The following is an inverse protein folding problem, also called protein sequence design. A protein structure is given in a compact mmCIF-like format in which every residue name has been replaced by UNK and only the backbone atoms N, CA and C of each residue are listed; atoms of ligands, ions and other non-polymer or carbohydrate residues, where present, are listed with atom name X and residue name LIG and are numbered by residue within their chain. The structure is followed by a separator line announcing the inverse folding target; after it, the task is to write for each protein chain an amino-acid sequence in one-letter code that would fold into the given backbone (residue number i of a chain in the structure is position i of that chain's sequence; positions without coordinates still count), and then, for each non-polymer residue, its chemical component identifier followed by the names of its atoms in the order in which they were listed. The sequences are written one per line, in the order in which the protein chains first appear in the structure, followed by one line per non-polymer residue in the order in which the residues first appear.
data_IF_742247591165
#
_entry.id   IF_742247591165
#
_cell.length_a   1.000
_cell.length_b   1.000
_cell.length_c   1.000
_cell.angle_alpha   90.00
_cell.angle_beta   90.00
_cell.angle_gamma   90.00
#
_symmetry.space_group_name_H-M   'P 1'
#
loop_
_entity.id
_entity.type
_entity.pdbx_description
1 polymer ?
#
# COMPACT_ATOMS: atom_id res chain seq x y z
N UNK A 1 51.85 18.98 70.92
CA UNK A 1 51.01 17.87 71.97
C UNK A 1 50.17 17.56 70.04
N UNK A 2 50.33 16.41 69.70
CA UNK A 2 49.37 15.85 68.53
C UNK A 2 47.82 15.73 69.06
N UNK A 3 46.66 16.60 68.44
CA UNK A 3 45.72 16.38 68.86
C UNK A 3 45.05 15.01 68.38
N UNK A 4 44.59 14.30 69.01
CA UNK A 4 44.47 13.40 68.33
C UNK A 4 42.79 13.22 67.87
N UNK A 5 43.05 12.67 66.84
CA UNK A 5 41.54 12.75 66.08
C UNK A 5 40.95 12.25 66.18
N UNK A 6 39.44 11.86 66.61
CA UNK A 6 38.37 10.86 66.83
C UNK A 6 37.55 10.79 65.48
N UNK A 7 37.91 9.84 64.65
CA UNK A 7 37.11 9.33 63.23
C UNK A 7 35.82 8.32 63.67
N UNK A 8 34.64 8.58 63.05
CA UNK A 8 33.41 7.38 63.55
C UNK A 8 32.45 7.55 62.46
N UNK A 9 32.86 5.83 61.94
CA UNK A 9 32.03 5.68 60.49
C UNK A 9 30.42 5.59 61.27
N UNK A 10 30.05 6.23 60.35
CA UNK A 10 28.26 6.74 60.41
C UNK A 10 27.82 4.97 60.77
N UNK A 11 28.31 4.45 60.10
CA UNK A 11 27.23 3.23 59.97
C UNK A 11 27.51 2.24 61.25
N UNK A 12 28.55 2.64 61.64
CA UNK A 12 28.86 1.78 62.79
C UNK A 12 29.12 2.73 64.30
N UNK A 13 28.28 4.06 64.13
CA UNK A 13 28.69 4.85 65.11
C UNK A 13 27.15 4.83 66.56
N UNK A 14 26.03 4.39 65.88
CA UNK A 14 25.41 3.52 67.59
C UNK A 14 26.31 2.28 68.14
N UNK A 15 26.95 1.36 67.28
CA UNK A 15 27.82 0.20 67.85
C UNK A 15 28.74 0.75 68.44
N UNK A 16 29.22 1.93 67.99
CA UNK A 16 30.70 2.32 69.04
C UNK A 16 29.93 3.39 70.20
N UNK A 17 29.01 3.47 70.14
CA UNK A 17 28.12 4.49 71.61
C UNK A 17 28.00 3.67 72.03
N UNK A 18 27.20 2.44 71.98
CA UNK A 18 26.60 0.99 72.68
C UNK A 18 27.91 0.67 73.32
N UNK A 19 29.44 0.52 72.94
CA UNK A 19 30.97 -0.34 73.53
C UNK A 19 31.14 1.07 74.71
N UNK A 20 30.60 2.02 74.10
CA UNK A 20 31.19 2.95 75.21
C UNK A 20 30.29 3.39 76.37
N UNK A 21 28.94 2.87 76.55
CA UNK A 21 27.71 3.39 77.04
C UNK A 21 27.92 3.59 78.88
N UNK A 22 29.06 2.45 79.44
CA UNK A 22 29.17 2.42 80.52
C UNK A 22 30.28 3.57 80.93
N UNK A 23 30.86 4.63 79.82
CA UNK A 23 31.55 5.87 80.46
C UNK A 23 31.00 6.45 79.74
N UNK A 24 30.42 6.81 79.06
CA UNK A 24 29.96 7.69 78.06
C UNK A 24 28.35 8.25 78.11
N UNK A 25 27.39 7.33 78.94
CA UNK A 25 26.19 7.61 79.38
C UNK A 25 25.71 7.92 80.75
N UNK A 26 27.74 7.89 81.58
CA UNK A 26 27.72 8.59 82.96
C UNK A 26 28.01 10.03 82.91
N UNK A 27 29.07 10.11 81.96
CA UNK A 27 29.48 11.83 82.20
C UNK A 27 28.75 12.51 81.09
N UNK A 28 28.36 11.96 79.80
CA UNK A 28 28.16 13.06 79.15
C UNK A 28 26.34 12.09 78.35
N UNK A 29 25.20 12.21 79.21
CA UNK A 29 23.90 11.70 79.22
C UNK A 29 23.24 12.53 78.47
N UNK A 30 23.54 13.34 78.28
CA UNK A 30 22.43 14.25 77.18
C UNK A 30 22.67 13.96 75.66
N UNK A 31 24.20 14.07 75.95
CA UNK A 31 24.88 13.97 74.11
C UNK A 31 24.60 12.66 74.15
N UNK A 32 24.90 11.71 74.40
CA UNK A 32 25.24 10.21 74.36
C UNK A 32 23.36 9.85 74.02
N UNK A 33 22.28 10.46 74.86
CA UNK A 33 20.83 9.78 74.43
C UNK A 33 20.68 10.52 73.21
N UNK A 34 20.80 11.54 72.98
CA UNK A 34 20.41 12.30 71.78
C UNK A 34 21.29 12.11 70.25
N UNK A 35 22.78 11.58 70.52
CA UNK A 35 23.50 10.43 69.59
C UNK A 35 22.84 9.35 68.99
N UNK A 36 22.05 8.70 70.07
CA UNK A 36 21.80 6.99 70.18
C UNK A 36 20.29 7.56 69.40
N UNK A 37 19.96 8.70 69.12
CA UNK A 37 19.00 8.75 68.64
C UNK A 37 19.15 9.18 67.19
N UNK A 38 19.72 9.69 66.47
CA UNK A 38 20.54 10.19 65.86
C UNK A 38 21.37 9.29 64.42
N UNK A 39 21.92 8.84 65.47
CA UNK A 39 22.37 7.46 64.87
C UNK A 39 21.83 6.75 63.38
N UNK A 40 21.12 5.88 64.06
CA UNK A 40 20.08 4.73 63.35
C UNK A 40 19.41 5.85 61.85
N UNK A 41 18.78 6.78 62.18
CA UNK A 41 18.16 8.03 61.49
C UNK A 41 19.35 8.71 60.28
N UNK A 42 20.75 8.94 60.58
CA UNK A 42 21.88 9.15 59.44
C UNK A 42 21.97 7.60 59.25
N UNK A 43 22.43 6.67 59.51
CA UNK A 43 22.49 5.47 58.57
C UNK A 43 21.29 5.04 57.86
N UNK A 44 19.83 5.23 57.99
CA UNK A 44 18.61 5.09 57.31
C UNK A 44 19.02 6.11 56.10
N UNK A 45 19.30 6.88 56.16
CA UNK A 45 19.00 8.14 55.28
C UNK A 45 19.86 7.70 54.19
N UNK A 46 21.23 7.78 54.84
CA UNK A 46 22.89 7.59 53.99
C UNK A 46 22.57 6.74 53.27
N UNK A 47 22.71 5.04 53.92
CA UNK A 47 22.69 3.75 53.45
C UNK A 47 21.74 3.22 52.88
N UNK A 48 20.60 3.78 52.94
CA UNK A 48 19.40 3.32 52.33
C UNK A 48 18.44 4.47 51.36
N UNK A 49 17.93 5.09 51.78
CA UNK A 49 16.54 6.29 51.21
C UNK A 49 17.02 6.61 50.42
N UNK A 50 18.71 7.67 50.26
CA UNK A 50 18.83 8.52 49.27
C UNK A 50 19.81 7.58 48.07
N UNK A 51 20.15 6.71 48.32
CA UNK A 51 20.47 5.27 47.04
C UNK A 51 19.03 4.80 46.25
N UNK A 52 17.93 4.57 47.35
CA UNK A 52 17.06 3.88 46.85
C UNK A 52 16.39 5.10 45.14
N UNK A 53 16.28 6.40 46.24
CA UNK A 53 15.59 7.83 45.32
C UNK A 53 16.65 7.62 44.12
N UNK A 54 17.87 7.46 44.49
CA UNK A 54 18.70 7.85 43.59
C UNK A 54 18.90 6.88 42.68
N UNK A 55 18.82 5.52 42.89
CA UNK A 55 18.42 4.53 41.68
C UNK A 55 17.08 4.25 41.24
N UNK A 56 15.70 5.08 41.63
CA UNK A 56 14.84 5.18 41.29
C UNK A 56 14.86 6.60 40.07
N UNK A 57 15.13 7.44 40.61
CA UNK A 57 15.84 8.42 39.44
C UNK A 57 16.23 8.39 38.32
N UNK A 58 17.73 7.28 38.22
CA UNK A 58 18.19 6.40 37.66
C UNK A 58 17.00 5.44 36.49
N UNK A 59 16.00 4.84 37.11
CA UNK A 59 15.38 4.14 36.37
C UNK A 59 13.92 5.25 35.55
N UNK A 60 13.66 6.36 36.67
CA UNK A 60 12.79 7.02 35.70
C UNK A 60 13.55 7.37 34.59
N UNK A 61 14.44 8.28 34.40
CA UNK A 61 15.18 8.70 32.93
C UNK A 61 15.86 8.14 32.25
N UNK A 62 16.10 6.17 32.52
CA UNK A 62 16.33 5.43 31.58
C UNK A 62 15.00 5.23 31.02
N UNK A 63 13.78 5.41 31.35
CA UNK A 63 12.85 5.04 30.94
C UNK A 63 11.79 6.37 29.97
N UNK A 64 12.56 7.67 30.53
CA UNK A 64 12.11 8.54 29.50
C UNK A 64 12.88 8.42 28.21
N UNK A 65 14.39 7.94 28.37
CA UNK A 65 15.01 7.94 27.16
C UNK A 65 14.51 6.99 25.99
N UNK A 66 14.12 5.80 26.75
CA UNK A 66 13.24 4.76 26.23
C UNK A 66 11.66 5.17 25.69
N UNK A 67 11.04 5.72 26.32
CA UNK A 67 9.79 6.21 26.18
C UNK A 67 10.34 7.58 24.23
N UNK A 68 11.31 8.01 24.60
CA UNK A 68 10.89 8.95 23.43
C UNK A 68 11.89 8.34 22.55
N UNK A 69 12.90 7.01 22.44
CA UNK A 69 13.29 6.16 21.24
C UNK A 69 11.88 5.95 20.77
N UNK A 70 10.94 5.19 21.69
CA UNK A 70 9.62 4.88 20.86
C UNK A 70 8.67 5.74 20.26
N UNK A 71 9.01 7.28 20.89
CA UNK A 71 8.20 8.08 19.79
C UNK A 71 9.04 7.95 17.93
N UNK A 72 10.33 8.62 17.86
CA UNK A 72 11.07 7.88 17.21
C UNK A 72 10.82 6.91 16.36
N UNK A 73 11.18 5.91 16.64
CA UNK A 73 10.66 4.77 15.72
C UNK A 73 8.99 5.04 15.43
N UNK A 74 8.15 5.57 16.47
CA UNK A 74 6.71 5.33 15.76
C UNK A 74 6.76 6.27 14.57
N UNK A 75 7.02 7.07 14.57
CA UNK A 75 7.38 8.44 13.33
C UNK A 75 8.15 8.28 12.55
N UNK A 76 9.49 7.27 12.37
CA UNK A 76 9.44 6.68 10.96
C UNK A 76 8.77 5.64 10.96
N UNK A 77 8.49 4.64 11.27
CA UNK A 77 7.35 3.69 10.96
C UNK A 77 6.39 5.02 10.17
N UNK A 78 5.73 5.44 10.50
CA UNK A 78 4.94 6.64 9.88
C UNK A 78 5.18 6.82 8.88
N UNK A 79 6.36 7.45 8.80
CA UNK A 79 6.95 8.08 7.23
C UNK A 79 6.93 6.76 6.37
N UNK A 80 7.78 5.63 6.46
CA UNK A 80 7.92 4.61 6.11
C UNK A 80 6.31 3.80 5.46
N UNK A 81 5.55 3.86 5.79
CA UNK A 81 4.19 3.42 5.56
C UNK A 81 3.64 4.45 4.59
N UNK A 82 3.99 5.88 5.16
CA UNK A 82 3.14 7.02 4.10
C UNK A 82 3.51 7.30 3.06
N UNK A 83 5.15 7.16 3.08
CA UNK A 83 5.98 6.34 1.71
C UNK A 83 5.30 5.26 0.70
N UNK A 84 5.30 4.18 1.58
CA UNK A 84 4.75 2.92 0.74
C UNK A 84 2.92 2.91 0.06
N UNK A 85 2.24 3.68 0.50
CA UNK A 85 0.87 3.94 0.41
C UNK A 85 0.87 5.50 -0.63
N UNK A 86 1.91 6.05 -0.85
CA UNK A 86 1.91 7.23 -1.69
C UNK A 86 2.44 6.53 -3.22
N UNK A 87 3.65 5.48 -2.66
CA UNK A 87 4.16 4.30 -3.79
C UNK A 87 2.90 3.71 -4.59
N UNK A 88 2.13 3.10 -3.55
CA UNK A 88 1.03 2.34 -4.24
C UNK A 88 0.03 3.17 -4.80
N UNK A 89 -0.20 4.15 -4.46
CA UNK A 89 -1.38 5.56 -5.13
C UNK A 89 -0.97 5.52 -6.45
N UNK A 90 0.29 6.31 -6.72
CA UNK A 90 0.81 6.28 -7.46
C UNK A 90 1.42 5.10 -8.54
N UNK A 91 1.59 4.43 -8.16
CA UNK A 91 1.59 3.08 -9.10
C UNK A 91 0.10 2.27 -9.56
N UNK A 92 -0.54 2.91 -9.06
CA UNK A 92 -2.24 2.32 -9.41
C UNK A 92 -3.05 3.82 -10.10
N UNK A 93 -1.94 5.15 -10.34
CA UNK A 93 -2.95 6.56 -10.97
C UNK A 93 -3.63 7.48 -9.68
N UNK A 94 -3.84 6.52 -8.71
CA UNK A 94 -4.84 6.82 -7.72
C UNK A 94 -4.73 8.40 -7.06
N UNK A 95 -3.61 9.37 -7.72
CA UNK A 95 -3.40 10.46 -7.13
C UNK A 95 -4.36 11.26 -7.57
N UNK A 96 -5.28 11.59 -8.62
CA UNK A 96 -6.06 12.25 -9.42
C UNK A 96 -7.36 12.38 -8.41
N UNK A 97 -7.40 11.17 -7.44
CA UNK A 97 -9.02 11.47 -6.75
C UNK A 97 -8.62 11.65 -5.19
N UNK A 98 -7.71 12.77 -4.70
CA UNK A 98 -6.98 12.94 -3.50
C UNK A 98 -8.41 13.41 -2.54
N UNK A 99 -9.47 13.42 -2.85
CA UNK A 99 -10.57 14.02 -2.05
C UNK A 99 -11.56 12.91 -1.73
N UNK A 100 -11.97 12.30 -2.93
CA UNK A 100 -12.66 10.71 -2.85
C UNK A 100 -12.29 9.48 -1.85
N UNK A 101 -11.35 9.04 -2.24
CA UNK A 101 -10.69 8.20 -1.78
C UNK A 101 -10.63 8.21 -0.23
N UNK A 102 -10.46 9.21 0.40
CA UNK A 102 -10.84 9.13 1.86
C UNK A 102 -12.28 9.06 2.38
N UNK A 103 -13.04 9.02 1.46
CA UNK A 103 -14.81 9.20 2.06
C UNK A 103 -15.20 7.95 2.08
N UNK A 104 -15.07 7.86 0.51
CA UNK A 104 -15.58 6.26 -0.07
C UNK A 104 -14.63 5.82 -1.10
N UNK A 105 -13.80 4.51 -0.66
CA UNK A 105 -12.66 3.75 -1.39
C UNK A 105 -13.67 2.65 -2.55
N UNK A 106 -14.30 2.19 -2.16
CA UNK A 106 -15.50 1.54 -3.26
C UNK A 106 -15.91 2.34 -4.20
N UNK A 107 -16.37 3.56 -3.78
CA UNK A 107 -16.99 4.50 -5.19
C UNK A 107 -15.37 4.69 -5.71
N UNK A 108 -14.68 4.90 -5.61
CA UNK A 108 -13.20 5.51 -6.19
C UNK A 108 -12.65 4.53 -6.94
N UNK A 109 -12.91 3.13 -6.82
CA UNK A 109 -12.39 2.18 -7.30
C UNK A 109 -12.85 1.90 -8.80
N UNK A 110 -14.43 2.17 -8.40
CA UNK A 110 -15.47 2.22 -9.65
C UNK A 110 -15.30 3.11 -10.25
N UNK A 111 -15.27 4.48 -9.98
CA UNK A 111 -14.59 5.21 -11.13
C UNK A 111 -13.29 5.05 -11.92
N UNK A 112 -12.57 4.14 -11.14
CA UNK A 112 -11.24 4.04 -11.81
C UNK A 112 -11.29 2.97 -12.57
N UNK A 113 -12.02 1.85 -12.57
CA UNK A 113 -12.80 0.52 -13.43
C UNK A 113 -13.48 1.19 -14.48
N UNK A 114 -14.39 2.00 -14.36
CA UNK A 114 -15.12 2.59 -15.79
C UNK A 114 -14.21 3.27 -16.41
N UNK A 115 -13.50 4.46 -15.72
CA UNK A 115 -12.18 5.53 -16.82
C UNK A 115 -11.36 4.50 -17.47
N UNK A 116 -10.72 3.22 -16.67
CA UNK A 116 -9.31 2.52 -17.20
C UNK A 116 -10.56 1.44 -18.45
N UNK A 117 -11.69 1.61 -18.19
CA UNK A 117 -12.71 0.79 -19.45
C UNK A 117 -12.50 1.60 -20.65
N UNK A 118 -13.10 2.74 -20.11
CA UNK A 118 -13.06 3.99 -21.66
C UNK A 118 -11.48 4.07 -22.14
N UNK A 119 -10.56 4.03 -21.62
CA UNK A 119 -9.15 4.21 -21.99
C UNK A 119 -8.83 2.94 -22.78
N UNK A 120 -9.00 1.62 -21.97
CA UNK A 120 -8.70 0.28 -22.91
C UNK A 120 -9.66 0.24 -24.27
N UNK A 121 -11.06 0.39 -24.32
CA UNK A 121 -12.00 0.49 -25.27
C UNK A 121 -11.50 1.65 -26.70
N UNK A 122 -10.97 3.06 -26.31
CA UNK A 122 -10.69 3.25 -27.12
C UNK A 122 -8.88 3.04 -27.88
N UNK A 123 -8.19 2.00 -27.08
CA UNK A 123 -6.85 2.02 -27.32
C UNK A 123 -7.31 1.41 -28.51
N UNK A 124 -8.35 0.07 -28.05
CA UNK A 124 -8.96 -0.84 -29.12
C UNK A 124 -8.99 -0.18 -30.35
N UNK A 125 -9.65 0.83 -30.59
CA UNK A 125 -10.48 1.62 -31.62
C UNK A 125 -9.80 2.51 -32.03
N UNK A 126 -8.20 2.65 -31.53
CA UNK A 126 -7.52 3.61 -32.33
C UNK A 126 -6.77 2.43 -33.08
N UNK A 127 -6.53 1.55 -32.46
CA UNK A 127 -5.91 0.09 -33.20
C UNK A 127 -6.76 -0.45 -34.14
N UNK A 128 -8.07 -0.48 -34.77
CA UNK A 128 -9.01 -0.96 -35.42
C UNK A 128 -8.72 0.14 -36.48
N UNK A 129 -8.82 1.47 -36.56
CA UNK A 129 -8.33 2.57 -36.84
C UNK A 129 -6.97 2.96 -37.89
N UNK A 130 -6.02 1.93 -37.11
CA UNK A 130 -4.70 2.31 -37.64
C UNK A 130 -4.47 1.55 -38.94
N UNK A 131 -3.02 2.05 -39.51
CA UNK A 131 -2.81 1.97 -40.39
C UNK A 131 -1.73 0.12 -40.50
N UNK A 132 -1.88 -0.22 -39.16
CA UNK A 132 -1.28 -1.64 -38.71
C UNK A 132 -1.96 -2.54 -39.12
N UNK A 133 -3.56 -2.75 -38.30
CA UNK A 133 -4.45 -3.48 -38.45
C UNK A 133 -4.63 -3.83 -39.69
N UNK A 134 -4.76 -2.74 -41.16
CA UNK A 134 -5.42 -2.98 -42.36
C UNK A 134 -4.38 -3.57 -43.04
N UNK A 135 -2.78 -3.49 -42.82
CA UNK A 135 -1.73 -3.90 -43.13
C UNK A 135 -1.54 -5.42 -43.07
N UNK A 136 -1.70 -5.79 -41.30
CA UNK A 136 -2.02 -7.17 -41.48
C UNK A 136 -2.69 -7.92 -41.93
N UNK A 137 -3.98 -7.33 -41.72
CA UNK A 137 -5.84 -8.40 -42.89
C UNK A 137 -5.24 -8.42 -44.04
N UNK A 138 -4.82 -7.26 -44.70
CA UNK A 138 -4.34 -7.65 -46.29
C UNK A 138 -3.14 -8.28 -46.38
N UNK A 139 -2.17 -8.33 -45.55
CA UNK A 139 -0.93 -9.66 -46.02
C UNK A 139 -1.05 -11.23 -45.23
N UNK A 140 -2.56 -10.90 -44.73
CA UNK A 140 -2.85 -12.29 -44.22
C UNK A 140 -3.77 -13.26 -45.30
N UNK A 141 -4.53 -11.94 -45.78
CA UNK A 141 -5.52 -12.69 -47.02
C UNK A 141 -4.49 -13.01 -48.10
N UNK A 142 -3.38 -11.83 -48.41
CA UNK A 142 -2.14 -12.59 -49.71
C UNK A 142 -1.59 -13.69 -49.24
N UNK A 143 -1.28 -13.98 -48.32
CA UNK A 143 -0.18 -15.06 -47.68
C UNK A 143 -1.35 -16.46 -48.05
N UNK A 144 -2.69 -15.94 -47.10
CA UNK A 144 -3.71 -17.28 -46.83
C UNK A 144 -4.17 -17.60 -48.82
N UNK A 145 -4.32 -16.72 -49.89
CA UNK A 145 -4.93 -16.96 -50.89
C UNK A 145 -3.13 -17.62 -51.46
N UNK A 146 -2.29 -17.22 -51.41
CA UNK A 146 -0.68 -17.55 -52.20
C UNK A 146 -0.53 -19.13 -51.98
N UNK A 147 -1.08 -19.90 -50.46
CA UNK A 147 -0.59 -21.01 -49.93
C UNK A 147 -2.36 -22.08 -49.84
N UNK A 148 -3.56 -21.71 -50.06
CA UNK A 148 -4.65 -22.00 -50.22
C UNK A 148 -5.29 -22.75 -51.50
N UNK A 149 -4.62 -22.74 -52.60
CA UNK A 149 -4.76 -23.01 -54.05
C UNK A 149 -6.47 -22.20 -54.54
N UNK A 150 -6.85 -21.71 -53.93
CA UNK A 150 -8.01 -20.83 -54.38
C UNK A 150 -9.08 -21.34 -53.68
N UNK A 151 -9.24 -22.07 -53.17
CA UNK A 151 -10.03 -23.17 -52.20
C UNK A 151 -10.62 -22.77 -51.10
N UNK A 152 -10.56 -21.27 -50.70
CA UNK A 152 -11.07 -20.10 -49.74
C UNK A 152 -12.05 -18.89 -50.63
N UNK A 153 -13.30 -18.78 -49.93
CA UNK A 153 -14.38 -17.68 -50.41
C UNK A 153 -13.81 -16.33 -49.72
N UNK A 154 -14.62 -15.41 -49.64
CA UNK A 154 -14.52 -13.68 -49.66
C UNK A 154 -14.49 -13.87 -48.38
N UNK A 155 -12.96 -13.32 -47.58
CA UNK A 155 -12.64 -12.50 -46.52
C UNK A 155 -12.37 -14.13 -45.53
N UNK A 156 -11.27 -14.39 -45.42
CA UNK A 156 -10.52 -15.92 -44.40
C UNK A 156 -10.20 -15.08 -43.52
N UNK A 157 -9.86 -13.51 -43.37
CA UNK A 157 -9.36 -12.86 -42.19
C UNK A 157 -11.03 -12.76 -40.67
N UNK A 158 -12.00 -12.60 -41.56
CA UNK A 158 -13.30 -12.69 -40.47
C UNK A 158 -13.24 -14.09 -39.83
N UNK A 159 -13.17 -14.70 -40.49
CA UNK A 159 -13.14 -16.35 -40.10
C UNK A 159 -12.06 -16.84 -38.96
N UNK A 160 -10.65 -16.61 -39.35
CA UNK A 160 -9.82 -16.69 -37.97
C UNK A 160 -9.77 -15.97 -37.12
N UNK A 161 -10.52 -14.38 -37.30
CA UNK A 161 -10.26 -13.41 -36.32
C UNK A 161 -11.20 -12.71 -36.19
N UNK A 162 -12.29 -13.39 -35.57
CA UNK A 162 -13.54 -12.36 -35.21
C UNK A 162 -14.30 -11.33 -35.06
N UNK A 163 -13.16 -11.34 -34.01
CA UNK A 163 -13.14 -10.17 -33.17
C UNK A 163 -12.49 -8.91 -33.55
N UNK A 164 -11.16 -9.21 -34.10
CA UNK A 164 -10.20 -7.89 -34.96
C UNK A 164 -10.82 -7.43 -35.62
N UNK A 165 -11.36 -8.28 -36.65
CA UNK A 165 -12.63 -8.17 -37.82
C UNK A 165 -13.47 -7.14 -37.49
N UNK A 166 -14.18 -7.45 -36.17
CA UNK A 166 -15.25 -6.45 -35.72
C UNK A 166 -14.18 -5.00 -35.28
N UNK A 167 -13.65 -4.95 -34.80
CA UNK A 167 -12.82 -3.86 -34.39
C UNK A 167 -12.33 -3.37 -35.85
N UNK A 168 -11.92 -3.97 -36.48
CA UNK A 168 -11.75 -3.12 -37.83
C UNK A 168 -13.23 -3.05 -38.87
N UNK A 169 -14.42 -3.24 -38.79
CA UNK A 169 -15.72 -2.77 -39.05
C UNK A 169 -15.74 -1.57 -38.12
N UNK A 170 -15.75 -1.48 -36.91
CA UNK A 170 -16.12 -0.33 -35.67
C UNK A 170 -15.19 0.80 -36.12
N UNK A 171 -14.37 0.59 -37.19
CA UNK A 171 -13.14 2.02 -37.12
C UNK A 171 -13.82 2.74 -37.87
N UNK A 172 -15.15 2.78 -38.93
CA UNK A 172 -16.10 3.95 -39.60
C UNK A 172 -17.00 4.01 -38.84
N UNK A 173 -18.00 3.68 -37.47
CA UNK A 173 -18.60 4.23 -36.82
C UNK A 173 -18.20 5.53 -35.71
N UNK A 174 -18.97 6.46 -36.01
CA UNK A 174 -18.69 7.50 -34.33
C UNK A 174 -19.59 6.97 -33.66
N UNK A 175 -19.66 6.41 -32.38
CA UNK A 175 -20.30 6.31 -31.94
C UNK A 175 -20.19 7.31 -31.04
N UNK A 176 -21.12 8.14 -30.91
CA UNK A 176 -21.51 9.24 -29.40
C UNK A 176 -21.82 7.81 -28.34
N UNK A 177 -21.10 8.21 -27.02
CA UNK A 177 -20.97 7.75 -25.97
C UNK A 177 -22.07 7.66 -25.32
N UNK A 178 -23.52 6.88 -25.00
CA UNK A 178 -24.23 6.98 -24.23
C UNK A 178 -23.84 5.76 -23.02
N UNK A 179 -23.32 5.28 -22.16
CA UNK A 179 -22.83 4.08 -21.69
C UNK A 179 -23.71 4.48 -20.09
N UNK A 180 -24.92 3.89 -20.35
CA UNK A 180 -26.05 4.07 -19.16
C UNK A 180 -27.12 3.41 -19.36
N UNK A 181 -26.67 1.92 -19.53
CA UNK A 181 -27.86 0.75 -19.12
C UNK A 181 -27.46 -0.62 -18.85
N UNK A 182 -26.03 -1.17 -18.34
CA UNK A 182 -25.40 -2.85 -18.36
C UNK A 182 -26.06 -3.28 -17.10
N UNK A 183 -26.47 -2.44 -16.07
CA UNK A 183 -26.66 -3.13 -14.40
C UNK A 183 -27.78 -3.97 -14.10
N UNK A 184 -28.36 -4.50 -15.10
CA UNK A 184 -29.48 -5.43 -14.80
C UNK A 184 -29.28 -6.49 -15.62
N UNK A 185 -28.55 -7.46 -16.21
CA UNK A 185 -28.14 -8.30 -17.09
C UNK A 185 -27.57 -9.14 -16.19
N UNK A 186 -26.69 -8.89 -14.82
CA UNK A 186 -25.63 -10.06 -14.78
C UNK A 186 -26.11 -11.13 -13.19
N UNK A 187 -27.45 -10.94 -13.18
CA UNK A 187 -27.51 -11.66 -12.21
C UNK A 187 -28.56 -13.25 -12.04
N UNK A 188 -28.53 -14.00 -13.32
CA UNK A 188 -29.47 -14.61 -13.54
C UNK A 188 -28.70 -15.77 -14.15
N UNK A 189 -27.40 -16.25 -14.47
CA UNK A 189 -26.18 -17.03 -14.82
C UNK A 189 -25.77 -17.76 -13.90
N UNK A 190 -25.51 -17.62 -12.86
CA UNK A 190 -24.92 -18.29 -12.03
C UNK A 190 -24.86 -19.79 -11.12
N UNK A 191 -26.06 -20.28 -11.79
CA UNK A 191 -26.09 -21.27 -11.40
C UNK A 191 -26.59 -22.74 -12.73
N UNK A 192 -25.33 -23.56 -12.98
CA UNK A 192 -25.57 -24.80 -12.92
C UNK A 192 -23.64 -25.18 -13.35
N UNK A 193 -23.13 -26.28 -12.88
CA UNK A 193 -22.73 -27.97 -12.59
C UNK A 193 -20.99 -28.09 -12.83
N UNK A 194 -20.87 -28.99 -12.79
CA UNK A 194 -19.20 -29.35 -12.33
C UNK A 194 -19.08 -30.61 -13.05
N UNK A 195 -17.76 -30.06 -13.47
CA UNK A 195 -16.71 -31.91 -13.46
C UNK A 195 -16.66 -32.87 -14.76
N UNK A 196 -15.82 -32.96 -15.69
CA UNK A 196 -14.45 -33.34 -15.68
C UNK A 196 -13.58 -33.67 -16.25
N UNK A 197 -12.20 -34.00 -15.53
CA UNK A 197 -10.79 -33.81 -16.33
C UNK A 197 -10.27 -34.50 -17.70
N UNK A 198 -9.20 -32.89 -18.45
CA UNK A 198 -8.09 -33.24 -18.87
C UNK A 198 -7.67 -33.17 -20.55
N UNK A 199 -6.73 -32.75 -21.27
CA UNK A 199 -5.66 -32.45 -20.78
C UNK A 199 -5.17 -30.64 -21.15
N UNK A 200 -3.73 -30.48 -20.18
CA UNK A 200 -3.05 -29.17 -20.63
C UNK A 200 -2.98 -27.70 -20.88
N UNK A 201 -3.51 -26.90 -19.73
CA UNK A 201 -3.87 -25.35 -19.43
C UNK A 201 -2.48 -25.00 -19.29
N UNK A 202 -2.40 -23.36 -19.75
CA UNK A 202 -1.67 -22.49 -19.02
C UNK A 202 -2.44 -21.41 -17.95
N UNK A 203 -2.14 -21.35 -16.77
CA UNK A 203 -2.69 -20.93 -15.99
C UNK A 203 -2.36 -19.25 -16.01
N UNK A 204 -3.82 -18.83 -16.33
CA UNK A 204 -3.91 -17.29 -16.18
C UNK A 204 -4.41 -16.79 -15.42
N UNK A 205 -4.99 -17.02 -13.91
CA UNK A 205 -5.23 -16.73 -12.74
C UNK A 205 -6.72 -15.93 -12.89
N UNK A 206 -7.42 -16.53 -13.89
CA UNK A 206 -8.82 -16.19 -14.33
C UNK A 206 -9.98 -17.02 -13.98
N UNK A 207 -9.65 -18.06 -14.13
CA UNK A 207 -10.26 -19.34 -13.75
C UNK A 207 -10.35 -20.14 -12.38
N UNK A 208 -11.13 -20.32 -11.42
CA UNK A 208 -11.37 -21.65 -11.13
C UNK A 208 -12.31 -22.87 -11.72
N UNK A 209 -10.91 -24.09 -12.26
CA UNK A 209 -11.24 -25.02 -13.13
C UNK A 209 -12.19 -25.33 -14.24
N UNK A 210 -11.50 -25.31 -15.30
CA UNK A 210 -11.68 -26.33 -16.18
C UNK A 210 -13.31 -26.96 -16.79
N UNK A 211 -13.72 -26.42 -18.13
CA UNK A 211 -14.36 -27.70 -19.15
C UNK A 211 -13.88 -26.96 -20.79
N UNK A 212 -13.89 -28.53 -21.38
CA UNK A 212 -13.08 -27.88 -22.79
C UNK A 212 -13.95 -27.27 -23.99
N UNK A 213 -13.20 -26.77 -24.49
CA UNK A 213 -13.81 -26.04 -26.21
C UNK A 213 -14.14 -27.12 -27.12
N UNK A 214 -16.06 -27.40 -27.09
CA UNK A 214 -15.82 -28.44 -28.54
C UNK A 214 -15.81 -27.49 -29.61
N UNK A 215 -14.61 -28.05 -30.24
CA UNK A 215 -14.29 -27.16 -31.62
C UNK A 215 -15.73 -27.62 -32.94
N UNK A 216 -16.89 -28.32 -32.12
CA UNK A 216 -18.34 -28.43 -33.64
C UNK A 216 -19.50 -27.90 -32.42
N UNK A 217 -19.31 -26.82 -31.75
CA UNK A 217 -20.15 -26.41 -30.73
C UNK A 217 -20.36 -25.24 -31.87
N UNK A 218 -20.98 -25.23 -32.76
CA UNK A 218 -21.23 -23.55 -33.50
C UNK A 218 -22.28 -22.98 -32.49
N UNK A 219 -21.42 -21.51 -32.45
CA UNK A 219 -21.33 -20.61 -31.40
C UNK A 219 -22.90 -19.71 -32.37
N UNK A 220 -24.18 -20.25 -30.89
CA UNK A 220 -25.19 -19.75 -31.30
C UNK A 220 -25.31 -18.83 -30.33
N UNK A 221 -24.99 -17.08 -31.37
CA UNK A 221 -24.99 -16.07 -30.76
C UNK A 221 -26.59 -15.50 -30.13
N UNK A 222 -27.28 -15.98 -28.99
CA UNK A 222 -28.49 -15.23 -28.89
C UNK A 222 -28.42 -13.64 -28.90
N UNK A 223 -29.48 -12.87 -29.77
CA UNK A 223 -29.63 -11.74 -30.36
C UNK A 223 -30.35 -11.19 -29.35
N UNK A 224 -30.46 -10.53 -28.11
CA UNK A 224 -31.61 -10.34 -26.99
C UNK A 224 -31.67 -8.48 -27.71
N UNK A 225 -32.99 -8.70 -28.38
CA UNK A 225 -33.22 -7.53 -29.49
C UNK A 225 -33.72 -6.36 -28.78
N UNK A 226 -33.19 -5.25 -28.95
CA UNK A 226 -33.96 -3.92 -29.23
C UNK A 226 -33.22 -3.20 -30.42
N UNK A 227 -33.86 -3.15 -31.48
CA UNK A 227 -33.58 -2.43 -32.89
C UNK A 227 -33.13 -1.09 -32.44
N UNK A 228 -32.44 -0.55 -32.52
CA UNK A 228 -31.68 0.54 -32.71
C UNK A 228 -31.25 1.17 -34.32
N UNK A 229 -32.35 1.20 -35.46
CA UNK A 229 -31.90 1.95 -36.34
C UNK A 229 -30.68 2.75 -36.78
N UNK A 230 -29.44 2.57 -36.77
CA UNK A 230 -28.37 3.79 -37.14
C UNK A 230 -28.70 3.79 -38.36
N UNK A 231 -28.68 5.19 -39.12
CA UNK A 231 -28.55 5.34 -40.81
C UNK A 231 -27.41 5.87 -40.56
N UNK A 232 -26.54 5.27 -41.55
CA UNK A 232 -25.37 5.96 -41.71
C UNK A 232 -25.52 7.33 -42.97
N UNK A 233 -25.30 8.39 -42.12
CA UNK A 233 -25.62 9.65 -43.13
C UNK A 233 -24.64 9.47 -44.55
N UNK A 234 -24.82 9.01 -45.64
CA UNK A 234 -24.77 8.67 -46.70
C UNK A 234 -25.12 10.46 -47.12
N UNK A 235 -23.95 11.21 -48.06
CA UNK A 235 -23.98 12.68 -48.92
C UNK A 235 -25.37 12.38 -49.38
N UNK A 236 -26.42 12.97 -49.01
CA UNK A 236 -27.86 13.27 -49.76
C UNK A 236 -27.71 13.46 -51.39
N UNK A 237 -27.57 12.31 -51.95
CA UNK A 237 -28.33 13.11 -53.67
C UNK A 237 -29.34 13.96 -53.66
N UNK A 238 -28.76 15.16 -54.23
CA UNK A 238 -30.00 16.00 -54.69
C UNK A 238 -30.22 15.68 -55.95
N UNK A 239 -31.24 15.39 -56.73
CA UNK A 239 -31.66 15.23 -58.01
C UNK A 239 -31.77 16.77 -58.57
N UNK A 240 -31.34 16.65 -59.76
CA UNK A 240 -31.58 17.91 -61.00
C UNK A 240 -30.86 18.04 -62.07
N UNK A 241 -31.13 16.88 -63.09
CA UNK A 241 -30.88 17.21 -64.51
C UNK A 241 -30.10 18.16 -64.95
N UNK A 242 -29.23 17.92 -65.59
CA UNK A 242 -28.45 18.70 -66.99
C UNK A 242 -27.44 17.73 -67.79
N UNK A 243 -27.70 17.47 -69.10
CA UNK A 243 -26.46 16.45 -69.76
C UNK A 243 -25.22 17.55 -70.23
N UNK A 244 -23.93 16.71 -70.38
CA UNK A 244 -22.69 17.45 -70.96
C UNK A 244 -22.21 16.00 -70.72
N UNK A 245 -21.23 15.89 -72.09
CA UNK A 245 -20.07 14.89 -72.26
C UNK A 245 -19.03 15.09 -71.79
N UNK A 246 -17.79 13.83 -71.66
CA UNK A 246 -16.69 14.06 -71.55
C UNK A 246 -16.09 14.44 -69.76
N UNK A 247 -14.93 13.49 -68.94
CA UNK A 247 -14.54 12.87 -69.94
C UNK A 247 -13.58 12.33 -68.30
N UNK A 248 -12.64 10.93 -68.20
CA UNK A 248 -11.67 10.45 -67.56
C UNK A 248 -11.63 10.99 -66.55
N UNK A 249 -11.85 10.01 -65.22
CA UNK A 249 -11.01 10.01 -63.89
C UNK A 249 -10.85 8.73 -63.24
N UNK A 250 -9.46 7.91 -63.02
CA UNK A 250 -9.61 6.85 -62.50
C UNK A 250 -10.62 6.09 -61.57
N UNK A 251 -10.46 4.72 -61.56
CA UNK A 251 -10.97 3.22 -60.75
C UNK A 251 -10.45 3.62 -59.74
N UNK A 252 -10.88 3.96 -58.84
CA UNK A 252 -11.10 3.91 -57.23
C UNK A 252 -11.69 2.40 -56.91
N UNK A 253 -11.39 1.19 -56.60
CA UNK A 253 -12.27 0.26 -56.57
C UNK A 253 -13.22 0.50 -54.76
N UNK A 254 -14.16 1.04 -55.16
CA UNK A 254 -14.98 1.21 -53.77
C UNK A 254 -15.23 -0.51 -53.46
N UNK A 255 -14.41 -0.69 -52.22
CA UNK A 255 -14.84 -1.81 -51.43
C UNK A 255 -16.53 -1.90 -51.21
N UNK A 256 -16.68 -2.89 -51.59
CA UNK A 256 -18.46 -3.12 -51.40
C UNK A 256 -18.83 -3.41 -49.78
N UNK A 257 -19.26 -2.39 -49.54
CA UNK A 257 -20.11 -2.49 -47.57
C UNK A 257 -20.93 -3.71 -47.96
N UNK A 258 -20.65 -5.27 -47.52
CA UNK A 258 -21.63 -6.26 -47.49
C UNK A 258 -21.88 -5.98 -45.83
N UNK A 259 -23.48 -5.81 -45.96
CA UNK A 259 -24.46 -5.81 -44.76
C UNK A 259 -24.95 -4.66 -44.23
N UNK A 260 -26.22 -4.56 -44.02
CA UNK A 260 -26.46 -3.30 -42.81
C UNK A 260 -25.86 -4.15 -41.49
N UNK A 261 -24.97 -3.50 -40.94
CA UNK A 261 -24.28 -3.49 -39.55
C UNK A 261 -25.90 -3.11 -38.61
N UNK A 262 -26.79 -4.27 -38.27
CA UNK A 262 -27.73 -3.89 -37.65
C UNK A 262 -27.51 -4.62 -36.04
N UNK A 263 -27.17 -4.18 -35.02
CA UNK A 263 -26.74 -4.09 -33.71
C UNK A 263 -26.18 -3.11 -32.86
N UNK A 264 -26.03 -2.98 -31.72
CA UNK A 264 -25.71 -2.13 -30.79
C UNK A 264 -23.88 -3.13 -30.75
N UNK A 265 -23.22 -1.70 -31.41
CA UNK A 265 -21.59 -1.71 -31.70
C UNK A 265 -21.37 -1.03 -29.85
N UNK A 266 -20.76 -2.09 -29.52
CA UNK A 266 -19.37 -1.66 -28.07
C UNK A 266 -18.88 -2.66 -28.33
N UNK A 267 -17.55 -3.05 -28.56
CA UNK A 267 -16.33 -3.83 -28.16
C UNK A 267 -16.10 -3.48 -26.60
N UNK A 268 -16.68 -4.37 -25.99
CA UNK A 268 -16.41 -4.06 -24.36
C UNK A 268 -15.13 -4.95 -23.34
N UNK A 269 -14.15 -4.60 -23.74
CA UNK A 269 -12.81 -4.93 -22.81
C UNK A 269 -13.63 -5.61 -21.29
N UNK A 270 -14.23 -4.88 -20.85
CA UNK A 270 -15.13 -5.30 -19.39
C UNK A 270 -15.36 -6.89 -19.04
N UNK A 271 -15.72 -7.35 -20.59
CA UNK A 271 -16.31 -8.63 -20.51
C UNK A 271 -15.10 -9.49 -20.84
N UNK A 272 -14.98 -10.47 -19.66
CA UNK A 272 -13.98 -11.38 -19.50
C UNK A 272 -13.43 -12.15 -20.54
N UNK A 273 -14.70 -12.83 -21.23
CA UNK A 273 -14.28 -13.80 -22.33
C UNK A 273 -14.15 -13.38 -23.57
N UNK A 274 -14.75 -12.09 -23.98
CA UNK A 274 -14.20 -11.17 -25.02
C UNK A 274 -13.18 -10.92 -24.68
N UNK A 275 -12.34 -10.39 -24.05
CA UNK A 275 -11.39 -9.79 -23.65
C UNK A 275 -10.24 -11.34 -23.86
N UNK A 276 -10.74 -11.93 -23.37
CA UNK A 276 -9.59 -13.34 -24.01
C UNK A 276 -9.75 -14.00 -25.14
N UNK A 277 -10.73 -14.09 -25.78
CA UNK A 277 -10.65 -14.28 -27.34
C UNK A 277 -9.89 -13.07 -28.26
N UNK A 278 -10.50 -12.29 -28.11
CA UNK A 278 -9.57 -10.57 -28.42
C UNK A 278 -8.28 -11.09 -28.25
N UNK A 279 -7.58 -11.47 -26.77
CA UNK A 279 -5.92 -11.41 -26.56
C UNK A 279 -5.49 -12.35 -27.50
N UNK A 280 -6.25 -13.57 -27.71
CA UNK A 280 -5.68 -14.95 -28.57
C UNK A 280 -5.33 -14.74 -29.89
N UNK A 281 -6.69 -13.75 -30.48
CA UNK A 281 -6.32 -13.70 -31.68
C UNK A 281 -5.52 -12.54 -32.10
N UNK A 282 -5.09 -11.64 -31.18
CA UNK A 282 -3.58 -10.72 -31.15
C UNK A 282 -2.70 -11.25 -31.31
N UNK A 283 -2.55 -12.58 -30.22
CA UNK A 283 -1.47 -13.04 -30.16
C UNK A 283 -1.24 -14.31 -30.98
N UNK A 284 -2.10 -14.72 -32.01
CA UNK A 284 -2.21 -15.51 -33.09
C UNK A 284 -1.63 -14.31 -34.12
N UNK A 285 -2.10 -13.34 -34.24
CA UNK A 285 -1.78 -12.05 -35.20
C UNK A 285 -0.34 -11.60 -35.47
N UNK A 286 -0.08 -11.72 -33.72
CA UNK A 286 1.53 -11.28 -33.66
C UNK A 286 2.27 -12.40 -33.84
N UNK A 287 2.14 -13.87 -33.69
CA UNK A 287 2.74 -15.03 -34.12
C UNK A 287 2.91 -14.97 -35.36
N UNK A 288 2.00 -14.69 -36.45
CA UNK A 288 1.67 -14.52 -37.78
C UNK A 288 3.21 -13.35 -38.39
N UNK A 289 2.75 -12.15 -37.72
CA UNK A 289 3.82 -11.14 -38.02
C UNK A 289 5.56 -11.49 -37.97
N UNK A 290 5.65 -12.61 -36.52
CA UNK A 290 6.79 -12.87 -36.42
C UNK A 290 7.08 -14.45 -37.31
N UNK A 291 6.82 -14.95 -38.02
CA UNK A 291 6.74 -16.18 -38.70
C UNK A 291 7.03 -15.53 -40.13
N UNK A 292 6.26 -14.60 -40.70
CA UNK A 292 6.81 -13.51 -41.42
C UNK A 292 8.38 -13.30 -42.00
N UNK A 293 8.61 -12.74 -40.44
CA UNK A 293 9.94 -12.24 -40.00
C UNK A 293 11.13 -12.92 -40.38
N UNK A 294 10.40 -14.37 -39.64
CA UNK A 294 11.34 -15.62 -39.75
C UNK A 294 11.59 -16.05 -41.14
N UNK A 295 10.88 -16.00 -41.88
CA UNK A 295 10.94 -15.87 -43.58
C UNK A 295 11.72 -15.21 -44.14
N UNK A 296 12.06 -14.01 -43.61
CA UNK A 296 13.13 -13.03 -44.29
C UNK A 296 12.16 -11.97 -44.82
N UNK A 297 10.71 -12.19 -44.30
CA UNK A 297 9.80 -10.69 -44.32
C UNK A 297 9.89 -10.22 -43.71
N UNK A 298 10.14 -8.65 -43.29
CA UNK A 298 10.55 -7.89 -42.69
C UNK A 298 9.12 -6.75 -43.05
N UNK A 299 8.53 -6.89 -43.88
CA UNK A 299 7.40 -5.93 -43.99
C UNK A 299 6.69 -5.53 -43.38
N UNK A 300 5.94 -6.62 -42.62
CA UNK A 300 5.07 -6.58 -40.91
C UNK A 300 5.63 -6.07 -39.57
N UNK A 301 7.29 -5.62 -39.57
CA UNK A 301 8.23 -5.42 -38.40
C UNK A 301 7.72 -4.27 -37.33
N UNK A 302 7.00 -3.48 -38.05
CA UNK A 302 6.49 -1.99 -37.07
C UNK A 302 5.14 -2.70 -36.74
N UNK A 303 4.13 -3.40 -37.68
CA UNK A 303 2.82 -4.11 -37.21
C UNK A 303 2.76 -5.14 -36.13
N UNK A 304 3.62 -5.78 -36.34
CA UNK A 304 3.67 -6.91 -35.12
C UNK A 304 4.02 -6.22 -33.69
N UNK A 305 5.26 -4.67 -34.11
CA UNK A 305 5.35 -4.05 -32.76
C UNK A 305 3.92 -3.55 -32.32
N UNK A 306 3.38 -2.82 -32.72
CA UNK A 306 1.98 -2.41 -32.67
C UNK A 306 1.07 -3.25 -32.07
N UNK A 307 0.81 -4.47 -32.49
CA UNK A 307 0.14 -5.44 -31.80
C UNK A 307 0.72 -5.90 -30.63
N UNK A 308 1.74 -6.07 -29.81
CA UNK A 308 2.60 -6.52 -29.11
C UNK A 308 2.26 -5.36 -28.03
N UNK A 309 2.42 -4.04 -29.01
CA UNK A 309 2.07 -2.99 -27.57
C UNK A 309 0.46 -3.24 -27.27
N UNK A 310 -0.17 -3.17 -28.43
CA UNK A 310 -1.53 -3.19 -27.46
C UNK A 310 -1.90 -4.25 -26.45
N UNK A 311 -1.19 -5.74 -26.90
CA UNK A 311 -1.17 -6.87 -25.96
C UNK A 311 -0.80 -6.19 -24.44
N UNK A 312 0.57 -5.48 -24.52
CA UNK A 312 0.87 -5.47 -23.04
C UNK A 312 -0.14 -4.34 -22.33
N UNK A 313 -0.87 -3.22 -23.31
CA UNK A 313 -1.71 -2.45 -22.63
C UNK A 313 -2.84 -2.97 -22.17
N UNK A 314 -3.12 -4.07 -22.87
CA UNK A 314 -4.27 -5.23 -22.31
C UNK A 314 -4.34 -6.11 -21.49
N UNK A 315 -2.59 -6.11 -21.11
CA UNK A 315 -2.52 -7.41 -19.96
C UNK A 315 -1.64 -7.11 -18.88
N UNK A 316 -0.92 -6.08 -18.85
CA UNK A 316 -0.17 -5.64 -18.06
C UNK A 316 0.15 -3.79 -17.20
N UNK A 317 -1.10 -2.88 -18.40
CA UNK A 317 -1.03 -2.10 -17.11
C UNK A 317 -1.76 -1.95 -16.61
N UNK A 318 -1.88 -0.35 -15.93
CA UNK A 318 -2.44 -0.25 -14.37
C UNK A 318 -4.25 -0.43 -15.06
N UNK A 319 -4.46 -0.07 -16.14
CA UNK A 319 -6.09 0.02 -16.94
C UNK A 319 -6.47 -1.11 -16.87
N UNK A 320 -5.83 -2.31 -17.36
CA UNK A 320 -5.93 -3.47 -17.21
C UNK A 320 -6.16 -4.65 -15.66
N UNK A 321 -5.22 -3.76 -15.20
CA UNK A 321 -5.59 -4.15 -13.49
C UNK A 321 -6.81 -3.69 -12.92
N UNK A 322 -7.29 -2.51 -13.27
CA UNK A 322 -8.87 -1.80 -12.74
C UNK A 322 -9.91 -2.86 -13.67
N UNK A 323 -9.63 -2.83 -14.95
CA UNK A 323 -10.96 -3.61 -15.38
C UNK A 323 -10.92 -4.92 -15.16
N UNK A 324 -9.86 -6.06 -14.95
CA UNK A 324 -10.15 -7.07 -14.06
C UNK A 324 -10.58 -7.01 -12.70
N UNK A 325 -10.37 -6.17 -12.41
CA UNK A 325 -10.98 -6.02 -10.41
C UNK A 325 -12.65 -5.66 -10.79
N UNK A 326 -13.31 -5.33 -11.80
CA UNK A 326 -14.56 -5.77 -12.22
C UNK A 326 -15.43 -6.79 -12.22
N UNK A 327 -15.01 -8.41 -12.90
CA UNK A 327 -15.11 -8.74 -12.78
C UNK A 327 -14.64 -9.99 -11.74
N UNK A 328 -13.44 -9.65 -11.13
CA UNK A 328 -12.99 -10.37 -9.86
C UNK A 328 -12.77 -9.75 -8.79
N UNK A 329 -13.64 -10.84 -7.88
CA UNK A 329 -14.36 -9.94 -6.25
C UNK A 329 -12.97 -10.50 -5.73
N UNK A 330 -12.26 -11.40 -5.97
CA UNK A 330 -10.60 -11.58 -5.03
C UNK A 330 -9.99 -10.45 -5.66
N UNK A 331 -9.41 -9.96 -6.49
CA UNK A 331 -8.70 -8.95 -7.30
C UNK A 331 -9.05 -8.21 -6.34
N UNK A 332 -10.46 -7.45 -6.76
CA UNK A 332 -10.72 -5.96 -5.71
C UNK A 332 -11.11 -5.56 -4.37
N UNK A 333 -10.90 -7.10 -3.95
CA UNK A 333 -10.73 -7.35 -2.04
C UNK A 333 -9.66 -7.35 -1.71
N UNK A 334 -8.23 -7.93 -2.49
CA UNK A 334 -6.81 -7.66 -1.65
C UNK A 334 -6.45 -6.31 -1.99
N UNK A 335 -6.80 -5.62 -3.03
CA UNK A 335 -6.43 -4.72 -3.17
C UNK A 335 -6.84 -3.34 -2.36
N UNK A 336 -8.25 -3.72 -2.10
CA UNK A 336 -8.58 -3.03 -0.93
C UNK A 336 -8.20 -3.38 0.02
N UNK A 337 -8.34 -4.50 0.66
CA UNK A 337 -7.60 -5.05 1.78
C UNK A 337 -6.06 -4.44 2.08
N UNK A 338 -5.41 -4.18 1.36
CA UNK A 338 -3.68 -3.47 1.25
C UNK A 338 -4.39 -1.94 1.31
N UNK A 339 -5.13 -1.29 0.57
CA UNK A 339 -5.48 0.68 1.19
C UNK A 339 -5.39 -0.03 2.57
N UNK A 340 -6.67 -0.44 2.97
CA UNK A 340 -7.19 -0.79 4.23
C UNK A 340 -5.73 -1.12 5.63
N UNK A 341 -4.74 -2.19 4.91
CA UNK A 341 -3.61 -2.38 5.86
C UNK A 341 -2.51 -1.08 6.12
N UNK A 342 -2.86 -0.52 4.69
CA UNK A 342 -1.92 1.28 5.05
C UNK A 342 -2.60 2.22 5.91
N UNK A 343 -3.82 2.59 6.41
CA UNK A 343 -4.68 3.28 6.69
C UNK A 343 -4.58 2.84 8.43
N UNK A 344 -4.88 0.91 8.33
CA UNK A 344 -4.32 0.88 9.99
C UNK A 344 -2.88 0.44 10.52
N UNK A 345 -2.01 0.57 9.67
CA UNK A 345 -0.88 0.71 9.88
C UNK A 345 -0.57 2.28 10.47
N UNK A 346 -0.79 3.04 9.78
CA UNK A 346 -0.72 5.02 10.12
C UNK A 346 -1.46 4.92 11.66
N UNK A 347 -2.87 4.66 11.24
CA UNK A 347 -3.46 4.72 12.73
C UNK A 347 -2.77 4.09 13.83
N UNK A 348 -2.30 3.41 13.64
CA UNK A 348 -1.78 2.44 14.66
C UNK A 348 0.02 2.83 14.92
N UNK A 349 0.21 3.87 14.37
CA UNK A 349 1.80 4.34 14.35
C UNK A 349 1.47 5.85 15.04
N UNK A 350 0.28 6.41 14.77
CA UNK A 350 0.00 7.56 15.63
C UNK A 350 -0.79 7.18 16.99
N UNK A 351 -1.26 6.46 17.12
CA UNK A 351 -1.43 5.77 18.42
C UNK A 351 -0.41 5.50 19.12
N UNK A 352 0.34 4.65 18.69
CA UNK A 352 2.00 4.23 19.47
C UNK A 352 2.59 5.57 20.08
N UNK A 353 2.56 6.40 18.91
CA UNK A 353 3.33 7.70 18.82
C UNK A 353 2.94 8.73 20.48
N UNK A 354 1.49 8.87 20.72
CA UNK A 354 0.48 9.27 21.30
C UNK A 354 0.86 8.68 22.65
N UNK A 355 0.53 7.32 22.39
CA UNK A 355 0.47 6.53 24.05
C UNK A 355 2.00 6.65 24.98
N UNK A 356 3.29 6.71 23.50
CA UNK A 356 4.42 7.16 24.26
C UNK A 356 4.69 8.71 24.71
N UNK A 357 3.63 9.67 24.01
CA UNK A 357 3.68 11.00 24.75
C UNK A 357 3.44 11.20 25.63
N UNK A 358 2.25 10.68 26.20
CA UNK A 358 1.76 10.24 27.37
C UNK A 358 2.25 10.12 28.74
N UNK A 359 3.29 8.55 27.77
CA UNK A 359 3.90 8.46 28.99
C UNK A 359 5.44 8.90 29.42
N UNK A 360 5.83 10.22 28.29
CA UNK A 360 7.10 10.78 28.38
C UNK A 360 6.61 11.99 29.37
N UNK A 361 5.30 12.54 29.12
CA UNK A 361 4.33 13.44 30.26
C UNK A 361 4.46 12.82 31.43
N UNK A 362 3.80 11.47 31.74
CA UNK A 362 3.75 11.08 33.23
C UNK A 362 5.37 10.70 34.04
N UNK A 363 6.35 10.30 33.00
CA UNK A 363 7.32 10.30 33.41
C UNK A 363 8.18 11.17 34.14
N UNK A 364 7.94 12.41 33.02
CA UNK A 364 8.75 13.61 33.44
C UNK A 364 7.74 14.28 35.14
N UNK A 365 6.72 14.23 34.93
CA UNK A 365 5.68 14.61 36.47
C UNK A 365 6.26 13.85 37.53
N UNK A 366 7.16 12.72 37.16
CA UNK A 366 6.97 11.82 38.57
C UNK A 366 8.81 12.57 38.61
N UNK A 367 9.98 12.78 37.81
CA UNK A 367 10.80 13.05 37.87
C UNK A 367 11.01 14.27 38.80
N UNK A 368 10.30 15.29 38.14
CA UNK A 368 9.73 16.75 38.69
C UNK A 368 9.33 16.91 40.43
N UNK A 369 8.61 15.15 40.66
CA UNK A 369 8.45 15.15 42.00
C UNK A 369 9.16 14.86 42.91
N UNK A 370 9.76 13.55 42.24
CA UNK A 370 10.98 13.25 42.88
C UNK A 370 12.67 13.82 43.39
N UNK A 371 12.62 15.09 42.25
CA UNK A 371 14.12 16.10 42.61
C UNK A 371 13.74 16.44 44.12
N UNK A 372 12.59 17.47 44.10
CA UNK A 372 12.57 18.37 45.76
C UNK A 372 12.54 16.91 46.59
N UNK A 373 12.15 15.99 46.88
CA UNK A 373 11.94 15.01 47.88
C UNK A 373 13.62 14.42 48.36
N UNK A 374 14.56 14.29 47.18
CA UNK A 374 15.65 13.89 47.23
C UNK A 374 16.81 15.20 47.34
N UNK A 375 16.01 16.09 47.60
CA UNK A 375 16.97 17.40 48.06
C UNK A 375 16.47 17.59 49.61
N UNK A 376 15.14 17.26 49.94
CA UNK A 376 15.05 17.19 51.03
C UNK A 376 14.99 16.29 51.93
N UNK A 377 15.36 15.16 51.51
CA UNK A 377 16.26 14.09 52.46
C UNK A 377 17.66 14.28 52.45
N UNK A 378 18.42 14.94 51.17
CA UNK A 378 19.72 15.12 51.39
C UNK A 378 19.93 16.00 52.37
N UNK A 379 19.36 17.57 52.29
CA UNK A 379 18.98 18.03 53.56
C UNK A 379 19.03 18.02 54.97
N UNK A 380 18.30 16.80 54.95
CA UNK A 380 17.87 16.36 56.48
C UNK A 380 19.09 15.30 56.78
N UNK A 381 19.42 14.56 56.05
CA UNK A 381 20.79 13.63 56.20
C UNK A 381 21.80 14.61 56.71
N UNK A 382 22.00 15.88 55.99
CA UNK A 382 22.82 16.85 56.48
C UNK A 382 23.04 17.43 57.80
N UNK A 383 21.56 18.08 57.81
CA UNK A 383 20.81 18.44 59.91
C UNK A 383 21.64 17.20 60.56
N UNK A 384 20.87 15.74 60.24
CA UNK A 384 20.98 15.52 61.29
C UNK A 384 22.86 14.96 61.10
N UNK A 385 23.63 14.89 60.61
CA UNK A 385 25.20 14.37 60.76
C UNK A 385 25.71 16.12 61.68
N UNK A 386 25.32 16.59 60.91
CA UNK A 386 25.81 18.35 61.62
C UNK A 386 25.42 18.51 63.32
N UNK A 387 24.21 17.89 63.52
CA UNK A 387 23.76 17.42 65.08
C UNK A 387 24.69 16.67 65.47
N UNK A 388 24.65 15.26 64.92
CA UNK A 388 25.84 14.54 65.59
C UNK A 388 26.90 14.94 65.47
N UNK A 389 27.56 16.00 65.12
CA UNK A 389 29.07 16.21 64.97
C UNK A 389 28.80 17.35 66.09
N UNK A 390 27.80 18.06 66.34
CA UNK A 390 27.94 18.98 67.63
C UNK A 390 27.96 18.19 68.87
N UNK A 391 26.94 17.74 69.01
CA UNK A 391 26.80 16.37 70.37
C UNK A 391 28.04 15.49 70.50
N UNK A 392 28.65 15.29 69.45
CA UNK A 392 30.19 14.64 69.24
C UNK A 392 31.31 15.31 69.48
N UNK A 393 31.42 16.89 69.62
CA UNK A 393 32.38 17.76 69.64
C UNK A 393 31.98 18.26 71.28
N UNK A 394 30.60 18.19 71.72
CA UNK A 394 30.08 18.65 73.33
C UNK A 394 30.84 17.26 74.06
N UNK A 395 31.09 16.24 73.77
CA UNK A 395 31.19 14.89 74.30
C UNK A 395 32.79 14.48 74.27
N UNK A 396 33.95 15.63 73.08
CA UNK A 396 35.04 15.80 73.45
C UNK A 396 36.05 16.81 73.08
N UNK A 397 35.66 17.71 74.58
CA UNK A 397 36.52 19.03 73.91
C UNK A 397 37.67 18.97 73.82
N UNK A 398 38.53 20.23 73.28
CA UNK A 398 39.44 20.19 72.38
C UNK A 398 40.13 19.27 71.47
N UNK A 399 39.21 17.97 71.37
CA UNK A 399 39.54 16.82 70.29
C UNK A 399 38.60 17.18 68.60
N UNK A 400 39.69 17.06 67.73
CA UNK A 400 38.82 16.82 66.40
C UNK A 400 38.22 15.82 65.85
N UNK A 401 36.97 15.90 66.21
CA UNK A 401 35.78 14.92 65.87
C UNK A 401 35.25 15.23 64.39
N UNK A 402 35.07 13.79 63.83
CA UNK A 402 34.72 13.75 62.17
C UNK A 402 33.94 12.71 61.95
N UNK A 403 33.03 12.44 61.10
CA UNK A 403 32.48 11.51 60.53
C UNK A 403 33.01 11.33 59.56
N UNK A 404 32.74 9.76 59.11
CA UNK A 404 33.35 9.56 58.18
C UNK A 404 32.49 8.27 57.53
N UNK A 405 32.67 8.35 55.94
CA UNK A 405 31.92 7.30 55.03
C UNK A 405 31.51 8.01 53.86
N UNK A 406 30.70 7.16 53.01
CA UNK A 406 29.63 7.59 51.84
C UNK A 406 28.95 8.79 52.21
N UNK A 407 28.64 8.79 53.29
CA UNK A 407 28.08 10.29 54.01
C UNK A 407 28.65 11.36 53.40
N UNK A 408 29.53 11.85 53.30
CA UNK A 408 30.34 12.59 52.37
C UNK A 408 30.35 13.03 50.68
N UNK A 409 30.01 11.70 50.21
CA UNK A 409 29.30 12.27 48.51
C UNK A 409 28.02 13.22 48.76
N UNK A 410 27.22 12.99 49.91
CA UNK A 410 26.04 13.74 49.92
C UNK A 410 25.86 15.65 50.13
N UNK A 411 27.70 15.67 50.40
CA UNK A 411 27.78 17.01 50.57
C UNK A 411 27.86 17.86 49.65
#
# INVERSE_FOLDING_TARGET
MEQQVIAVHYQRMEEWLGDRRAVLGKKHKKEFARLMELAPRLEQWVRYDIPAQHKQQKRLSSALDDAHRAIEDATKTRRNLEEREKRFVQEYGLEEAPAAVKKDLESAVDAMVATSTIRLNEALREFGRSTHLAALREAYGRVVQMHSMEMRGDDVFLVHFPCLDRIYQERSCDLAVDLHHDEQQQQEEEEKNEATVGPSNIDWGDVDTTEPLDVDAAMEMKWDGEVISIVATGETDAAHNGGGNSGATEDCYKEKMTGKVEGVASTNISNSTYRQNLLTELQALLCFAEERRFMDDDSLADDGVAVDLLIKRLTTSTEAAFVRMKASSTLRYSFMEELRRFQRGLAAADVRRHNSQARVQQLQEELERLGPQLESLVNDARKCRDECLAELRGMFPGRTVTIVGDINKYL
#
